data_IF_060350345405
#
_entry.id   IF_060350345405
#
_cell.length_a   1.000
_cell.length_b   1.000
_cell.length_c   1.000
_cell.angle_alpha   90.00
_cell.angle_beta   90.00
_cell.angle_gamma   90.00
#
_symmetry.space_group_name_H-M   'P 1'
#
loop_
_entity.id
_entity.type
_entity.pdbx_description
1 polymer ?
#
# COMPACT_ATOMS: atom_id res chain seq x y z
N UNK A 1 33.02 40.22 -20.52
CA UNK A 1 32.86 40.70 -19.29
C UNK A 1 32.62 40.02 -18.00
N UNK A 2 32.43 40.06 -16.95
CA UNK A 2 32.41 39.01 -15.82
C UNK A 2 31.22 38.69 -15.70
N UNK A 3 30.61 39.42 -15.62
CA UNK A 3 28.92 39.37 -15.68
C UNK A 3 28.16 38.52 -16.89
N UNK A 4 28.79 38.21 -17.93
CA UNK A 4 28.54 36.99 -18.83
C UNK A 4 28.69 35.84 -18.66
N UNK A 5 30.16 35.92 -17.81
CA UNK A 5 30.42 34.51 -17.56
C UNK A 5 29.53 34.09 -15.84
N UNK A 6 29.26 34.95 -15.50
CA UNK A 6 28.42 34.43 -14.28
C UNK A 6 26.69 34.31 -14.83
N UNK A 7 26.30 34.67 -15.77
CA UNK A 7 25.13 34.76 -16.04
C UNK A 7 24.99 33.52 -17.16
N UNK A 8 25.77 33.34 -18.05
CA UNK A 8 25.65 32.32 -18.76
C UNK A 8 25.09 30.83 -18.59
N UNK A 9 25.42 30.53 -17.13
CA UNK A 9 24.76 29.13 -16.86
C UNK A 9 23.43 29.14 -16.20
N UNK A 10 23.01 30.68 -16.03
CA UNK A 10 21.41 30.52 -15.05
C UNK A 10 20.78 30.77 -16.70
N UNK A 11 21.18 31.27 -17.76
CA UNK A 11 20.67 31.83 -18.86
C UNK A 11 20.68 29.95 -19.86
N UNK A 12 21.62 29.13 -20.10
CA UNK A 12 21.70 28.23 -20.27
C UNK A 12 20.49 26.39 -19.43
N UNK A 13 20.33 27.31 -17.70
CA UNK A 13 19.49 26.29 -17.85
C UNK A 13 18.25 26.89 -17.91
N UNK A 14 17.49 28.26 -18.35
CA UNK A 14 16.42 28.45 -18.42
C UNK A 14 16.27 27.92 -20.38
N UNK A 15 17.50 28.02 -20.88
CA UNK A 15 16.99 27.25 -21.83
C UNK A 15 16.99 25.84 -22.36
N UNK A 16 17.72 24.85 -21.37
CA UNK A 16 17.80 23.73 -21.63
C UNK A 16 16.09 22.85 -21.64
N UNK A 17 15.22 23.08 -20.93
CA UNK A 17 14.09 22.62 -21.96
C UNK A 17 13.52 22.75 -23.00
N UNK A 18 13.82 24.23 -23.08
CA UNK A 18 13.49 24.61 -24.62
C UNK A 18 14.77 23.61 -26.01
N UNK A 19 15.25 23.84 -25.65
CA UNK A 19 16.52 22.85 -26.14
C UNK A 19 15.82 21.18 -26.36
N UNK A 20 15.67 21.05 -25.30
CA UNK A 20 14.73 19.39 -25.23
C UNK A 20 13.97 19.47 -25.83
N UNK A 21 12.67 20.00 -25.90
CA UNK A 21 11.76 20.19 -26.24
C UNK A 21 11.99 20.16 -28.18
N UNK A 22 12.41 21.33 -28.69
CA UNK A 22 13.07 21.05 -29.53
C UNK A 22 13.82 20.13 -30.31
N UNK A 23 14.72 19.66 -29.68
CA UNK A 23 15.23 17.89 -30.14
C UNK A 23 14.38 17.10 -30.01
N UNK A 24 13.32 16.92 -28.99
CA UNK A 24 12.20 15.60 -28.65
C UNK A 24 11.39 15.39 -29.70
N UNK A 25 10.80 17.14 -30.92
CA UNK A 25 9.88 17.66 -31.55
C UNK A 25 10.84 17.25 -32.95
N UNK A 26 12.07 17.27 -32.83
CA UNK A 26 12.91 16.58 -34.12
C UNK A 26 12.87 15.32 -34.35
N UNK A 27 12.62 14.52 -33.30
CA UNK A 27 12.81 13.40 -33.61
C UNK A 27 10.93 12.70 -34.38
N UNK A 28 10.03 13.59 -34.03
CA UNK A 28 8.71 12.99 -34.48
C UNK A 28 8.96 13.65 -36.16
N UNK A 29 9.76 15.03 -36.38
CA UNK A 29 10.03 15.34 -37.95
C UNK A 29 10.35 14.47 -38.79
N UNK A 30 9.62 13.90 -39.82
CA UNK A 30 9.91 13.00 -40.58
C UNK A 30 10.06 11.38 -40.75
N UNK A 31 9.50 11.12 -39.29
CA UNK A 31 9.73 9.64 -39.08
C UNK A 31 8.14 9.32 -39.28
N UNK A 32 8.59 7.66 -39.70
CA UNK A 32 7.02 7.05 -39.90
C UNK A 32 6.46 6.83 -38.78
N UNK A 33 4.99 6.26 -39.13
CA UNK A 33 4.58 5.92 -38.04
C UNK A 33 4.81 5.29 -36.70
N UNK A 34 5.30 4.26 -37.35
CA UNK A 34 5.79 3.11 -36.38
C UNK A 34 7.58 3.85 -35.35
N UNK A 35 8.01 4.42 -36.08
CA UNK A 35 9.33 5.24 -35.20
C UNK A 35 8.36 6.30 -33.77
N UNK A 36 7.24 6.97 -34.65
CA UNK A 36 6.37 7.78 -33.58
C UNK A 36 5.76 6.88 -32.61
N UNK A 37 5.55 5.75 -32.73
CA UNK A 37 5.12 4.81 -31.78
C UNK A 37 5.80 4.09 -30.91
N UNK A 38 6.80 4.15 -31.36
CA UNK A 38 8.03 3.62 -30.62
C UNK A 38 8.40 5.02 -29.46
N UNK A 39 8.64 6.18 -30.34
CA UNK A 39 8.94 7.02 -29.57
C UNK A 39 8.16 7.09 -28.30
N UNK A 40 6.90 7.42 -28.22
CA UNK A 40 5.67 7.47 -27.54
C UNK A 40 5.45 6.33 -26.28
N UNK A 41 6.13 5.28 -26.68
CA UNK A 41 6.17 4.02 -26.08
C UNK A 41 7.27 4.38 -24.67
N UNK A 42 8.36 4.87 -25.38
CA UNK A 42 9.67 4.61 -24.96
C UNK A 42 9.50 6.17 -23.43
N UNK A 43 8.48 7.43 -24.17
CA UNK A 43 9.09 8.34 -23.89
C UNK A 43 7.94 8.44 -22.50
N UNK A 44 6.78 7.28 -22.66
CA UNK A 44 5.78 6.80 -21.38
C UNK A 44 6.46 6.01 -20.65
N UNK A 45 7.21 5.24 -21.01
CA UNK A 45 7.90 4.41 -19.33
C UNK A 45 8.73 5.07 -19.21
N UNK A 46 9.70 6.06 -19.95
CA UNK A 46 10.50 7.03 -19.10
C UNK A 46 9.91 8.10 -18.10
N UNK A 47 8.45 8.78 -18.33
CA UNK A 47 8.03 9.30 -17.65
C UNK A 47 7.21 8.81 -16.27
N UNK A 48 7.00 7.82 -16.81
CA UNK A 48 6.76 6.50 -15.46
C UNK A 48 7.56 6.57 -14.19
N UNK A 49 8.83 5.62 -15.34
CA UNK A 49 10.49 5.39 -14.44
C UNK A 49 11.04 7.03 -13.35
N UNK A 50 10.72 8.01 -14.58
CA UNK A 50 11.58 9.31 -13.41
C UNK A 50 10.35 9.93 -12.58
N UNK A 51 8.89 9.56 -12.93
CA UNK A 51 8.18 9.95 -11.33
C UNK A 51 8.31 9.00 -10.42
N UNK A 52 8.49 7.81 -10.68
CA UNK A 52 9.03 6.79 -9.06
C UNK A 52 10.31 7.29 -8.72
N UNK A 53 11.18 7.46 -9.84
CA UNK A 53 12.14 8.40 -9.04
C UNK A 53 12.34 9.34 -8.15
N UNK A 54 11.65 10.48 -8.86
CA UNK A 54 11.49 11.48 -8.56
C UNK A 54 10.27 11.78 -7.08
N UNK A 55 9.87 10.42 -7.11
CA UNK A 55 9.13 10.19 -5.39
C UNK A 55 9.92 9.73 -4.90
N UNK A 56 10.32 8.79 -4.91
CA UNK A 56 11.63 7.96 -4.74
C UNK A 56 12.28 9.35 -3.30
N UNK A 57 13.03 10.19 -3.97
CA UNK A 57 14.29 11.05 -3.68
C UNK A 57 13.32 12.10 -3.17
N UNK A 58 12.47 12.72 -3.48
CA UNK A 58 11.41 13.69 -3.34
C UNK A 58 11.74 15.02 -4.22
N UNK A 59 11.80 14.62 -4.92
CA UNK A 59 12.59 15.98 -6.28
C UNK A 59 11.85 16.94 -5.51
N UNK A 60 12.58 18.03 -5.22
CA UNK A 60 12.23 19.35 -5.12
C UNK A 60 11.51 19.82 -3.62
N UNK A 61 11.31 18.41 -2.86
CA UNK A 61 10.10 18.96 -1.86
C UNK A 61 9.10 18.43 -2.47
N UNK A 62 8.63 18.16 -3.51
CA UNK A 62 7.69 18.10 -4.32
C UNK A 62 6.66 17.28 -3.70
N UNK A 63 6.92 15.93 -3.58
CA UNK A 63 6.34 14.49 -3.28
C UNK A 63 5.99 14.69 -1.69
N UNK A 64 6.89 14.59 -0.67
CA UNK A 64 6.97 14.41 0.50
C UNK A 64 8.18 13.37 0.90
N UNK A 65 8.16 13.01 2.31
CA UNK A 65 8.71 12.45 2.16
C UNK A 65 8.31 10.28 2.42
N UNK A 66 8.82 9.63 1.59
CA UNK A 66 8.52 8.11 1.99
C UNK A 66 9.62 7.42 3.28
N UNK A 67 8.98 5.88 3.46
CA UNK A 67 9.37 5.65 4.51
C UNK A 67 10.83 5.13 3.86
N UNK A 68 12.35 4.95 4.00
CA UNK A 68 12.98 4.52 4.20
C UNK A 68 13.58 3.25 4.07
N UNK A 69 14.23 2.82 2.74
CA UNK A 69 14.27 1.39 2.47
C UNK A 69 14.62 0.02 3.44
N UNK A 70 15.33 1.00 4.59
CA UNK A 70 15.94 -0.04 5.72
C UNK A 70 14.71 -0.60 5.98
N UNK A 71 13.77 0.69 6.48
CA UNK A 71 12.45 0.42 7.16
C UNK A 71 11.10 -1.06 5.96
N UNK A 72 11.79 -0.66 5.06
CA UNK A 72 10.74 -1.80 4.19
C UNK A 72 11.85 -3.40 3.88
N UNK A 73 12.85 -3.22 4.44
CA UNK A 73 13.61 -4.59 4.13
C UNK A 73 13.36 -4.90 5.49
N UNK A 74 13.54 -4.31 6.68
CA UNK A 74 12.93 -4.64 8.30
C UNK A 74 11.76 -3.80 8.81
N UNK A 75 10.49 -4.78 8.25
CA UNK A 75 9.66 -3.44 9.20
C UNK A 75 9.61 -4.30 10.32
N UNK A 76 9.19 -3.24 11.47
CA UNK A 76 9.00 -3.31 13.04
C UNK A 76 7.74 -3.71 12.98
N UNK A 77 7.13 -4.86 13.75
CA UNK A 77 5.81 -4.58 14.02
C UNK A 77 5.92 -3.66 15.34
N UNK A 78 4.85 -2.76 15.43
CA UNK A 78 4.87 -2.09 17.09
C UNK A 78 4.13 -3.43 18.10
N UNK A 79 4.94 -4.05 19.11
CA UNK A 79 4.78 -5.06 19.94
C UNK A 79 4.51 -4.10 20.90
N UNK A 80 3.03 -4.90 22.00
CA UNK A 80 3.08 -4.03 23.07
C UNK A 80 4.18 -4.36 24.17
N UNK A 81 4.29 -3.33 25.07
CA UNK A 81 5.68 -3.73 26.12
C UNK A 81 4.52 -4.19 27.04
N UNK A 82 5.08 -5.72 27.63
CA UNK A 82 4.52 -5.37 28.59
C UNK A 82 5.72 -5.57 29.83
N UNK A 83 4.62 -5.61 31.09
CA UNK A 83 4.86 -5.21 32.63
C UNK A 83 4.78 -6.36 33.22
N UNK A 84 6.12 -6.70 34.00
CA UNK A 84 6.17 -8.19 35.01
C UNK A 84 6.38 -7.45 36.21
N UNK A 85 5.41 -8.34 37.23
CA UNK A 85 6.14 -8.18 38.43
C UNK A 85 7.36 -8.62 38.90
N UNK A 86 7.84 -8.47 39.83
CA UNK A 86 9.48 -8.83 40.49
C UNK A 86 9.30 -10.40 40.22
N UNK A 87 7.83 -10.79 40.85
CA UNK A 87 7.80 -12.46 40.62
C UNK A 87 7.69 -13.06 39.14
N UNK A 88 7.56 -11.92 38.49
CA UNK A 88 7.22 -13.09 36.95
C UNK A 88 5.68 -13.13 36.30
N UNK A 89 5.02 -12.20 37.49
CA UNK A 89 3.46 -11.84 36.98
C UNK A 89 3.21 -10.89 35.74
N UNK A 90 2.39 -10.85 35.14
CA UNK A 90 2.44 -9.96 34.25
C UNK A 90 0.92 -9.12 34.85
N UNK A 91 1.67 -7.99 35.13
CA UNK A 91 0.88 -6.84 35.57
C UNK A 91 0.01 -6.16 34.75
N UNK A 92 0.55 -6.31 33.32
CA UNK A 92 -0.23 -5.19 31.87
C UNK A 92 0.40 -5.32 31.09
N UNK A 93 -0.25 -5.07 29.96
CA UNK A 93 0.41 -4.84 28.70
C UNK A 93 -0.04 -3.17 28.56
N UNK A 94 1.41 -2.43 27.91
CA UNK A 94 1.38 -1.45 27.28
C UNK A 94 1.95 -1.05 25.79
N UNK A 95 0.14 -0.56 25.46
CA UNK A 95 0.54 -0.55 23.88
C UNK A 95 -0.19 0.67 23.18
N UNK A 96 0.43 1.21 22.09
CA UNK A 96 -0.32 2.09 20.89
C UNK A 96 -1.52 1.35 20.62
N UNK A 97 -1.35 -0.21 20.33
CA UNK A 97 -2.06 -0.99 19.56
C UNK A 97 -2.09 -2.31 20.15
N UNK A 98 -3.36 -2.71 20.48
CA UNK A 98 -3.17 -4.16 20.99
C UNK A 98 -2.68 -5.66 20.37
N UNK A 99 -1.42 -5.65 20.12
CA UNK A 99 -0.99 -6.70 19.13
C UNK A 99 0.13 -7.72 19.74
N UNK A 100 -0.37 -8.95 19.43
CA UNK A 100 0.23 -10.00 19.36
C UNK A 100 0.52 -10.85 18.28
N UNK A 101 2.21 -10.90 17.53
CA UNK A 101 2.37 -11.64 16.17
C UNK A 101 2.39 -12.46 16.33
N UNK A 102 1.67 -13.55 15.16
CA UNK A 102 1.87 -14.95 15.12
C UNK A 102 2.64 -15.22 13.96
N UNK A 103 3.29 -16.49 13.93
CA UNK A 103 4.07 -16.91 12.82
C UNK A 103 2.89 -17.54 11.68
N UNK A 104 3.72 -17.55 10.24
CA UNK A 104 2.46 -17.95 9.28
C UNK A 104 2.18 -19.46 9.59
N UNK A 105 2.98 -20.30 10.28
CA UNK A 105 1.89 -21.55 10.16
C UNK A 105 0.82 -21.48 11.43
N UNK A 106 1.27 -20.88 12.49
CA UNK A 106 -0.23 -20.39 13.29
C UNK A 106 -0.98 -19.55 12.61
N UNK A 107 -1.55 -19.58 11.62
CA UNK A 107 -2.75 -18.80 11.08
C UNK A 107 -3.50 -19.98 10.43
N UNK A 108 -4.69 -20.17 10.87
CA UNK A 108 -5.93 -20.98 9.99
C UNK A 108 -5.79 -21.09 8.31
N UNK A 109 -5.29 -21.86 7.45
CA UNK A 109 -5.27 -21.88 5.87
C UNK A 109 -6.85 -21.34 5.70
N UNK A 110 -7.83 -21.77 5.79
CA UNK A 110 -9.59 -20.96 6.04
C UNK A 110 -9.51 -19.27 6.11
N UNK A 111 -8.57 -18.70 7.01
CA UNK A 111 -8.34 -17.16 7.27
C UNK A 111 -7.65 -16.83 5.15
N UNK A 112 -6.68 -17.08 5.38
CA UNK A 112 -5.59 -17.20 4.28
C UNK A 112 -6.26 -17.10 2.85
N UNK A 113 -7.52 -18.24 3.01
CA UNK A 113 -7.97 -18.75 1.61
C UNK A 113 -8.95 -16.91 1.38
N UNK A 114 -9.86 -17.41 2.32
CA UNK A 114 -11.09 -16.04 2.74
C UNK A 114 -10.54 -14.64 2.11
N UNK A 115 -9.20 -14.44 2.81
CA UNK A 115 -8.32 -12.96 2.96
C UNK A 115 -8.33 -12.64 0.99
N UNK A 116 -7.42 -13.94 0.50
CA UNK A 116 -6.93 -14.03 -0.91
C UNK A 116 -8.14 -13.97 -2.32
N UNK A 117 -8.82 -14.60 -1.89
CA UNK A 117 -10.22 -14.51 -2.52
C UNK A 117 -11.27 -13.23 -2.59
N UNK A 118 -11.08 -12.56 -1.15
CA UNK A 118 -12.22 -11.48 -1.13
C UNK A 118 -11.07 -10.30 -1.34
N UNK A 119 -10.06 -10.54 -0.93
CA UNK A 119 -9.28 -9.39 -1.26
C UNK A 119 -8.06 -8.87 -2.35
N UNK A 120 -7.89 -9.72 -2.60
CA UNK A 120 -6.66 -9.98 -3.53
C UNK A 120 -6.53 -11.49 -4.48
N UNK A 121 -7.27 -11.65 -4.79
CA UNK A 121 -8.09 -12.88 -5.67
C UNK A 121 -6.88 -13.22 -7.13
N UNK A 122 -5.38 -12.35 -7.11
CA UNK A 122 -4.11 -12.94 -8.05
C UNK A 122 -3.30 -12.25 -7.55
N UNK A 123 -3.22 -12.77 -5.77
CA UNK A 123 -2.21 -12.11 -5.09
C UNK A 123 -0.55 -12.98 -5.29
N UNK A 124 -0.87 -14.16 -5.85
CA UNK A 124 0.44 -14.96 -6.19
C UNK A 124 0.74 -14.61 -7.54
N UNK A 125 0.00 -13.67 -8.04
CA UNK A 125 0.73 -13.93 -9.84
C UNK A 125 0.80 -11.86 -10.16
N UNK A 126 1.06 -11.31 -9.28
CA UNK A 126 1.53 -9.94 -9.20
C UNK A 126 2.55 -9.81 -8.19
N UNK A 127 3.44 -8.62 -8.50
CA UNK A 127 4.39 -7.98 -7.71
C UNK A 127 3.90 -6.90 -6.99
N UNK A 128 3.39 -6.85 -5.88
CA UNK A 128 2.86 -5.74 -4.99
C UNK A 128 1.79 -4.89 -5.98
N UNK A 129 1.83 -5.00 -7.48
CA UNK A 129 0.80 -4.47 -8.38
C UNK A 129 -0.13 -5.04 -8.40
N UNK A 130 -1.47 -4.95 -8.75
CA UNK A 130 -2.43 -5.81 -9.72
C UNK A 130 -2.60 -4.97 -10.94
N UNK A 131 -2.06 -4.73 -12.10
CA UNK A 131 -2.66 -4.08 -13.29
C UNK A 131 -3.82 -4.77 -13.90
N UNK A 132 -4.03 -5.63 -14.02
CA UNK A 132 -5.39 -6.82 -14.66
C UNK A 132 -6.14 -6.44 -13.64
N UNK A 133 -6.02 -6.65 -12.29
CA UNK A 133 -7.53 -6.05 -11.32
C UNK A 133 -7.31 -4.64 -11.79
N UNK A 134 -6.58 -3.76 -11.67
CA UNK A 134 -6.66 -2.49 -11.82
C UNK A 134 -8.12 -2.05 -13.24
N UNK A 135 -7.49 -2.37 -13.68
CA UNK A 135 -8.08 -2.73 -15.43
C UNK A 135 -9.69 -3.04 -15.25
N UNK A 136 -9.77 -4.10 -14.62
CA UNK A 136 -10.59 -4.74 -14.61
C UNK A 136 -11.79 -3.77 -13.80
N UNK A 137 -11.22 -3.17 -12.56
CA UNK A 137 -11.74 -2.45 -11.69
C UNK A 137 -12.30 -1.43 -12.02
N UNK A 138 -11.46 -0.75 -12.95
CA UNK A 138 -11.68 0.47 -14.00
C UNK A 138 -13.15 0.57 -14.98
N UNK A 139 -12.69 -0.90 -15.78
CA UNK A 139 -14.21 -0.95 -16.45
C UNK A 139 -15.41 -1.14 -15.62
N UNK A 140 -15.12 -1.68 -14.67
CA UNK A 140 -16.38 -2.00 -13.45
C UNK A 140 -17.18 -1.07 -13.12
N UNK A 141 -16.11 -0.14 -12.31
CA UNK A 141 -16.59 1.08 -12.42
C UNK A 141 -17.39 2.26 -13.28
N UNK A 142 -16.85 2.35 -14.34
CA UNK A 142 -17.39 2.64 -15.46
C UNK A 142 -18.63 2.23 -15.91
N UNK A 143 -19.26 0.99 -15.33
CA UNK A 143 -20.60 0.41 -14.85
C UNK A 143 -21.32 0.67 -14.14
N UNK A 144 -20.68 1.51 -13.48
CA UNK A 144 -21.68 1.77 -12.06
C UNK A 144 -21.39 0.94 -11.28
N UNK A 145 -20.50 -0.40 -11.11
CA UNK A 145 -20.21 -1.46 -10.01
C UNK A 145 -18.85 -1.20 -9.83
N UNK A 146 -18.84 -0.24 -8.82
CA UNK A 146 -17.55 0.36 -7.89
C UNK A 146 -16.65 -0.77 -7.14
N UNK A 147 -15.54 -1.34 -7.72
CA UNK A 147 -14.61 -2.31 -6.27
C UNK A 147 -13.98 -1.89 -6.07
N UNK A 148 -13.09 -2.72 -4.87
CA UNK A 148 -11.79 -2.49 -4.79
C UNK A 148 -10.54 -2.87 -5.92
N UNK A 149 -9.70 -1.87 -5.72
CA UNK A 149 -8.56 -2.30 -6.57
C UNK A 149 -6.97 -2.47 -6.40
N UNK A 150 -7.39 -2.15 -4.75
CA UNK A 150 -5.74 -2.34 -3.98
C UNK A 150 -6.03 -3.70 -3.66
N UNK A 151 -4.20 -4.09 -3.85
CA UNK A 151 -3.96 -5.57 -3.31
C UNK A 151 -3.52 -5.23 -1.87
N UNK A 152 -3.12 -6.70 -1.47
CA UNK A 152 -2.86 -7.01 0.24
C UNK A 152 -1.64 -5.98 0.40
N UNK A 153 -0.64 -6.32 -0.51
CA UNK A 153 0.42 -5.49 -0.03
C UNK A 153 0.11 -4.29 0.01
N UNK A 154 -0.34 -3.35 -0.80
CA UNK A 154 -0.82 -2.39 -0.99
C UNK A 154 -1.47 -1.95 0.08
N UNK A 155 -2.50 -2.51 0.72
CA UNK A 155 -3.34 -2.33 2.11
C UNK A 155 -2.25 -2.28 3.41
N UNK A 156 -1.44 -4.00 3.40
CA UNK A 156 -0.09 -3.68 4.51
C UNK A 156 0.30 -2.69 4.32
N UNK A 157 1.03 -1.87 3.28
CA UNK A 157 1.65 -0.43 3.15
C UNK A 157 1.04 0.58 3.89
N UNK A 158 0.22 0.23 3.51
CA UNK A 158 -1.64 2.08 3.97
C UNK A 158 -1.09 1.60 5.21
N UNK A 159 -1.63 -0.09 5.86
CA UNK A 159 -1.58 0.18 7.66
C UNK A 159 -0.59 0.14 8.13
N UNK A 160 0.64 -0.31 8.41
CA UNK A 160 1.97 -0.75 8.59
C UNK A 160 3.17 0.73 8.36
N UNK A 161 2.63 1.37 7.46
CA UNK A 161 3.69 2.74 7.29
C UNK A 161 2.97 3.77 7.68
N UNK A 162 1.91 3.79 7.44
CA UNK A 162 1.21 4.72 7.84
C UNK A 162 1.39 5.87 6.67
N UNK A 163 0.86 5.53 5.64
CA UNK A 163 1.85 6.31 4.57
C UNK A 163 1.04 7.59 3.94
N UNK A 164 -0.19 7.37 4.30
CA UNK A 164 -1.49 8.20 4.31
C UNK A 164 -1.44 9.24 5.50
N UNK A 165 -0.49 9.42 6.48
CA UNK A 165 -1.09 10.18 8.13
C UNK A 165 0.51 10.47 8.24
N UNK A 166 1.38 9.75 8.25
CA UNK A 166 2.81 10.38 8.88
C UNK A 166 3.63 11.07 7.99
N UNK A 167 3.87 10.70 6.41
CA UNK A 167 4.33 10.91 5.58
C UNK A 167 3.54 12.29 4.71
N UNK A 168 3.98 13.18 4.58
CA UNK A 168 3.74 14.67 3.98
C UNK A 168 3.86 14.14 2.59
N UNK A 169 2.84 14.56 1.33
CA UNK A 169 2.29 14.79 -0.20
C UNK A 169 3.23 15.74 -0.41
N UNK A 170 3.96 16.49 0.50
CA UNK A 170 5.06 17.73 -0.11
C UNK A 170 4.46 18.92 -0.54
N UNK A 171 5.02 19.55 -1.42
CA UNK A 171 4.27 20.59 -2.27
C UNK A 171 3.20 20.71 -3.21
N UNK A 172 3.25 19.20 -3.75
CA UNK A 172 2.24 19.12 -4.90
C UNK A 172 0.67 18.55 -3.73
N UNK A 173 0.95 18.40 -2.79
CA UNK A 173 0.08 17.84 -1.52
C UNK A 173 -0.81 19.24 -1.58
N UNK A 174 -1.05 20.43 -1.65
CA UNK A 174 -1.93 21.27 -1.52
C UNK A 174 -2.69 21.60 -2.54
N UNK A 175 -2.27 21.13 -4.17
CA UNK A 175 -3.31 20.93 -5.10
C UNK A 175 -4.54 19.75 -4.89
N UNK A 176 -5.53 20.09 -4.53
CA UNK A 176 -6.87 19.23 -4.69
C UNK A 176 -6.65 18.38 -5.74
N UNK A 177 -6.87 17.05 -5.28
CA UNK A 177 -6.86 15.35 -5.69
C UNK A 177 -5.67 14.98 -5.77
N UNK A 178 -4.41 15.93 -5.74
CA UNK A 178 -2.96 15.39 -6.48
C UNK A 178 -2.78 14.42 -4.99
N UNK A 179 -3.24 15.08 -4.25
CA UNK A 179 -2.51 14.42 -2.83
C UNK A 179 -2.92 13.06 -2.36
N UNK A 180 -3.98 12.95 -2.68
CA UNK A 180 -4.64 11.54 -3.21
C UNK A 180 -3.77 10.39 -4.24
N UNK A 181 -3.65 10.90 -5.13
CA UNK A 181 -2.89 10.58 -6.14
C UNK A 181 -0.92 9.92 -6.04
N UNK A 182 -0.39 11.23 -5.16
CA UNK A 182 0.80 11.18 -4.61
C UNK A 182 0.90 9.80 -3.88
N UNK A 183 -0.29 9.95 -2.53
CA UNK A 183 -0.23 8.88 -1.70
C UNK A 183 -0.30 7.42 -2.35
N UNK A 184 -1.26 7.27 -3.36
CA UNK A 184 -1.71 6.34 -3.85
C UNK A 184 -0.49 5.79 -4.60
N UNK A 185 0.20 6.37 -5.33
CA UNK A 185 1.45 6.21 -6.12
C UNK A 185 2.76 5.61 -5.00
N UNK A 186 2.70 6.28 -4.17
CA UNK A 186 3.64 6.05 -2.91
C UNK A 186 3.30 4.84 -2.48
N UNK A 187 2.09 4.23 -2.19
CA UNK A 187 1.31 3.04 -1.74
C UNK A 187 1.87 1.79 -2.38
N UNK A 188 1.84 2.32 -4.13
CA UNK A 188 2.23 1.25 -5.39
C UNK A 188 3.15 0.44 -5.24
N UNK A 189 4.48 2.36 -5.37
CA UNK A 189 5.62 2.09 -4.93
C UNK A 189 6.71 0.87 -3.95
N UNK A 190 5.97 1.29 -2.82
CA UNK A 190 6.48 0.99 -1.75
C UNK A 190 5.88 -0.60 -1.57
N UNK A 191 4.94 -1.30 -2.32
CA UNK A 191 4.44 -2.38 -2.49
C UNK A 191 5.12 -3.15 -3.33
N UNK A 192 5.71 -2.79 -4.15
CA UNK A 192 6.50 -2.89 -4.83
C UNK A 192 8.18 -3.45 -4.38
N UNK A 193 8.73 -2.88 -3.80
CA UNK A 193 9.32 -2.81 -3.10
C UNK A 193 9.32 -3.70 -1.99
N UNK A 194 8.57 -3.56 -1.07
CA UNK A 194 8.26 -4.81 -0.10
C UNK A 194 8.67 -6.03 -0.83
N UNK A 195 7.56 -5.98 -2.00
CA UNK A 195 7.55 -7.85 -2.63
C UNK A 195 8.65 -8.25 -3.11
N UNK A 196 9.82 -6.96 -3.36
CA UNK A 196 11.01 -7.68 -3.54
C UNK A 196 12.37 -8.26 -2.54
N UNK A 197 11.87 -7.92 -1.56
CA UNK A 197 12.47 -8.26 -0.48
C UNK A 197 11.85 -9.47 1.00
N UNK A 198 10.49 -9.44 0.46
CA UNK A 198 9.29 -10.48 1.40
C UNK A 198 8.82 -11.34 0.17
N UNK A 199 8.47 -12.45 1.02
CA UNK A 199 8.19 -13.59 0.76
C UNK A 199 6.39 -13.37 0.81
N UNK A 200 5.34 -14.35 -0.33
CA UNK A 200 4.02 -13.79 -0.26
C UNK A 200 3.85 -14.19 0.85
N UNK A 201 4.37 -15.15 2.09
CA UNK A 201 3.89 -16.11 3.15
C UNK A 201 4.15 -14.74 4.34
N UNK A 202 5.42 -14.04 4.07
CA UNK A 202 6.06 -13.03 4.66
C UNK A 202 4.87 -11.76 4.88
N UNK A 203 4.53 -11.39 3.32
CA UNK A 203 3.71 -10.39 3.27
C UNK A 203 2.25 -11.03 4.17
N UNK A 204 1.68 -11.84 3.85
CA UNK A 204 0.26 -12.33 4.44
C UNK A 204 0.65 -12.42 5.94
N UNK A 205 1.80 -12.91 6.95
CA UNK A 205 1.42 -13.05 8.33
C UNK A 205 1.88 -11.63 8.73
N UNK A 206 2.81 -10.63 7.88
CA UNK A 206 2.29 -9.11 8.10
C UNK A 206 1.38 -8.51 8.33
N UNK A 207 0.51 -8.75 7.01
CA UNK A 207 -0.86 -8.44 6.71
C UNK A 207 -1.38 -8.38 8.44
N UNK A 208 -2.04 -10.06 8.32
CA UNK A 208 -2.79 -10.83 9.28
C UNK A 208 -2.37 -10.33 11.14
N UNK A 209 -0.98 -9.70 10.96
CA UNK A 209 -0.37 -9.21 12.12
C UNK A 209 -0.42 -7.33 12.35
N UNK A 210 -0.98 -7.49 11.54
CA UNK A 210 -0.95 -5.39 11.27
C UNK A 210 -2.46 -5.00 11.51
N UNK A 211 -2.94 -5.55 10.55
CA UNK A 211 -4.64 -5.33 10.11
C UNK A 211 -5.73 -4.97 11.47
N UNK A 212 -6.35 -3.91 11.71
CA UNK A 212 -7.13 -3.55 12.54
C UNK A 212 -8.37 -4.15 12.05
N UNK A 213 -9.05 -5.05 13.23
CA UNK A 213 -10.11 -5.82 13.08
C UNK A 213 -11.77 -5.15 14.24
N UNK A 214 -11.62 -4.01 14.17
CA UNK A 214 -12.44 -3.13 15.04
C UNK A 214 -11.95 -3.68 16.81
N UNK A 215 -12.88 -2.79 17.38
CA UNK A 215 -12.95 -3.29 18.90
C UNK A 215 -11.61 -3.53 19.72
N UNK A 216 -10.68 -2.45 19.00
CA UNK A 216 -9.32 -2.85 19.84
C UNK A 216 -8.72 -4.13 19.12
N UNK A 217 -9.03 -4.55 18.49
CA UNK A 217 -7.93 -5.79 17.89
C UNK A 217 -7.37 -5.30 16.83
N UNK A 218 -6.17 -5.32 16.89
CA UNK A 218 -5.05 -5.47 16.41
C UNK A 218 -4.27 -6.89 15.93
N UNK A 219 -4.40 -7.28 15.06
CA UNK A 219 -3.96 -8.63 14.28
C UNK A 219 -5.07 -9.56 14.72
N UNK A 220 -4.69 -10.94 13.61
CA UNK A 220 -5.05 -11.68 13.53
C UNK A 220 -5.87 -12.57 15.65
N UNK A 221 -4.42 -12.86 16.07
CA UNK A 221 -4.56 -13.26 17.22
C UNK A 221 -5.19 -12.60 18.56
N UNK A 222 -5.08 -11.06 18.21
CA UNK A 222 -6.26 -10.15 19.18
C UNK A 222 -7.51 -10.55 18.52
N UNK A 223 -7.77 -10.65 17.34
CA UNK A 223 -9.05 -10.58 16.70
C UNK A 223 -9.81 -12.07 17.00
N UNK A 224 -9.06 -13.23 16.84
CA UNK A 224 -9.47 -14.50 17.35
C UNK A 224 -10.04 -14.63 18.40
N UNK A 225 -9.41 -14.31 19.42
CA UNK A 225 -9.56 -13.93 21.23
C UNK A 225 -10.55 -13.28 21.50
N UNK A 226 -10.91 -12.00 20.42
CA UNK A 226 -11.99 -10.73 20.76
C UNK A 226 -13.25 -11.21 19.99
N UNK A 227 -13.75 -11.77 19.49
CA UNK A 227 -14.40 -12.28 18.69
C UNK A 227 -15.23 -13.50 18.95
N UNK A 228 -14.04 -14.77 19.16
CA UNK A 228 -14.56 -16.06 18.79
C UNK A 228 -13.80 -16.89 20.17
N UNK A 229 -13.35 -16.27 21.28
CA UNK A 229 -12.53 -16.56 21.90
C UNK A 229 -11.51 -18.08 21.25
N UNK A 230 -10.87 -17.96 20.55
CA UNK A 230 -10.05 -18.99 19.70
C UNK A 230 -8.55 -18.68 19.54
N UNK A 231 -8.12 -18.94 18.86
CA UNK A 231 -6.33 -19.25 18.13
C UNK A 231 -6.50 -18.98 17.23
N UNK A 232 -5.98 -18.24 16.20
CA UNK A 232 -5.51 -18.24 14.99
C UNK A 232 -5.55 -19.00 14.09
N UNK A 233 -5.12 -20.26 14.81
CA UNK A 233 -4.83 -21.68 14.31
C UNK A 233 -6.29 -22.22 14.19
N UNK A 234 -6.98 -22.18 14.90
CA UNK A 234 -8.16 -22.86 15.24
C UNK A 234 -9.55 -21.74 14.75
N UNK A 235 -9.22 -21.11 13.67
CA UNK A 235 -10.12 -20.46 13.10
C UNK A 235 -11.06 -21.60 12.15
N UNK A 236 -12.64 -21.69 12.29
CA UNK A 236 -13.77 -22.38 11.20
C UNK A 236 -13.22 -21.24 9.80
N UNK A 237 -14.09 -21.99 9.00
CA UNK A 237 -14.21 -21.22 7.99
C UNK A 237 -15.39 -19.66 8.09
N UNK A 238 -16.23 -20.23 8.67
CA UNK A 238 -17.53 -19.10 8.84
C UNK A 238 -16.89 -18.23 9.81
N UNK A 239 -16.04 -18.65 10.36
CA UNK A 239 -15.51 -17.75 11.47
C UNK A 239 -13.87 -16.70 10.86
N UNK A 240 -13.42 -17.39 10.20
CA UNK A 240 -12.61 -16.43 9.13
C UNK A 240 -13.05 -15.91 8.06
N UNK A 241 -14.01 -15.76 7.61
CA UNK A 241 -15.09 -15.43 6.49
C UNK A 241 -15.75 -14.16 7.56
N UNK A 242 -16.12 -14.17 8.48
CA UNK A 242 -16.35 -12.62 9.40
C UNK A 242 -15.01 -11.75 9.45
N UNK A 243 -14.15 -12.56 10.36
CA UNK A 243 -12.87 -11.66 10.43
C UNK A 243 -12.48 -11.01 9.27
N UNK A 244 -12.55 -11.56 7.72
CA UNK A 244 -12.28 -11.36 6.28
C UNK A 244 -13.66 -10.23 5.81
N UNK A 245 -14.29 -10.58 6.29
CA UNK A 245 -15.60 -9.46 6.38
C UNK A 245 -15.70 -7.85 6.51
N UNK A 246 -15.17 -7.95 7.98
CA UNK A 246 -14.78 -7.00 8.42
C UNK A 246 -13.77 -5.85 7.95
N UNK A 247 -12.98 -6.60 7.63
CA UNK A 247 -11.76 -5.56 7.07
C UNK A 247 -12.20 -4.65 6.26
N UNK A 248 -13.54 -4.81 5.24
CA UNK A 248 -14.13 -3.79 4.55
C UNK A 248 -14.46 -2.50 5.01
N UNK A 249 -14.82 -2.56 6.45
CA UNK A 249 -15.45 -1.55 7.56
C UNK A 249 -15.49 -1.67 8.52
N UNK A 250 -14.62 -1.61 9.54
CA UNK A 250 -14.65 -2.56 10.88
C UNK A 250 -15.52 -2.16 11.90
N UNK A 251 -16.13 -0.69 11.99
CA UNK A 251 -17.59 -0.11 12.45
C UNK A 251 -18.92 -1.06 11.76
N UNK A 252 -18.89 -0.82 10.74
CA UNK A 252 -20.23 -1.25 9.55
C UNK A 252 -20.63 -2.81 9.93
N UNK A 253 -19.61 -3.84 10.02
CA UNK A 253 -19.81 -4.89 9.62
C UNK A 253 -18.74 -5.80 10.81
N UNK A 254 -18.80 -4.53 11.84
CA UNK A 254 -18.40 -5.49 13.73
C UNK A 254 -19.75 -6.25 14.08
N UNK A 255 -19.33 -7.76 14.48
CA UNK A 255 -20.07 -8.78 14.44
C UNK A 255 -20.80 -8.73 15.65
N UNK A 256 -19.91 -7.57 16.57
CA UNK A 256 -20.79 -7.40 18.28
C UNK A 256 -21.54 -6.33 18.27
N UNK A 257 -21.45 -5.56 17.18
CA UNK A 257 -21.98 -3.84 16.87
C UNK A 257 -23.52 -4.24 16.14
N UNK A 258 -22.86 -4.66 15.05
CA UNK A 258 -23.74 -4.79 13.44
C UNK A 258 -23.93 -6.19 13.35
N UNK A 259 -24.78 -7.28 13.98
CA UNK A 259 -24.31 -8.92 13.95
C UNK A 259 -24.96 -9.37 12.74
N UNK A 260 -26.67 -8.70 12.21
CA UNK A 260 -26.95 -8.98 10.91
C UNK A 260 -26.12 -8.37 9.73
N UNK A 261 -25.60 -7.03 9.78
CA UNK A 261 -24.75 -6.73 8.65
C UNK A 261 -23.20 -7.29 8.24
N UNK A 262 -22.91 -7.76 9.40
CA UNK A 262 -21.52 -9.00 9.54
C UNK A 262 -21.95 -9.98 8.72
N UNK A 263 -23.07 -10.90 9.17
CA UNK A 263 -23.89 -12.01 8.48
C UNK A 263 -23.70 -12.25 7.07
N UNK A 264 -24.62 -10.93 6.82
CA UNK A 264 -24.68 -10.73 5.14
C UNK A 264 -23.65 -10.51 4.22
N UNK A 265 -22.32 -9.70 5.21
CA UNK A 265 -20.97 -9.91 4.46
C UNK A 265 -19.96 -11.20 4.60
N UNK A 266 -20.21 -11.65 5.61
CA UNK A 266 -20.14 -13.32 5.67
C UNK A 266 -20.03 -13.89 4.74
N UNK A 267 -21.33 -13.81 4.04
CA UNK A 267 -22.29 -14.59 2.92
C UNK A 267 -21.49 -14.09 1.55
N UNK A 268 -21.39 -13.47 1.43
CA UNK A 268 -20.17 -12.56 0.65
C UNK A 268 -19.36 -13.28 -0.40
#
# INVERSE_FOLDING_TARGET
SIWAKLIAPIVWIFRAPVRLWRWYKSLYQGAPWWKKLGIGFFSFIFFILFTCFAIQINLFWLFGRSPSLSSIMHPKNAAASEVYSSDGKLLGKFFSENRTPVPYDSIAPAFVHALISTEDERFYSHHGVDFVGAAGAMKDALRGHARGASTISQQLVKNMFRVRTEYSTGLLGYIPGVKILIMKLKEMIIATELEMFCTKNEILTMYANTVDFGSNAYGIKTAAKTYFNTTPAKLKTEEAAVLVGLLKATSAYNPKSNPRSALQRRNV
#
